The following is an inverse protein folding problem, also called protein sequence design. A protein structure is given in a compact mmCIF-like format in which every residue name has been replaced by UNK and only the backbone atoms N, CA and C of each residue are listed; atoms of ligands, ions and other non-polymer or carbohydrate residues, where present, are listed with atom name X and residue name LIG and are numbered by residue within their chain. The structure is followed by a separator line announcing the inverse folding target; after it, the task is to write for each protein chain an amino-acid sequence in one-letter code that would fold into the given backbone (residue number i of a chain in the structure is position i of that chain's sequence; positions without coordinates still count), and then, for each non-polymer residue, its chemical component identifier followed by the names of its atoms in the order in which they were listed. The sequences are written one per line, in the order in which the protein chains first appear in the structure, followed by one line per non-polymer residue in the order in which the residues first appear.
data_IF_613597646682
#
_entry.id   IF_613597646682
#
_cell.length_a   1.000
_cell.length_b   1.000
_cell.length_c   1.000
_cell.angle_alpha   90.00
_cell.angle_beta   90.00
_cell.angle_gamma   90.00
#
_symmetry.space_group_name_H-M   'P 1'
#
loop_
_entity.id
_entity.type
_entity.pdbx_description
1 polymer ?
#
# COMPACT_ATOMS: atom_id res chain seq x y z
N UNK A 1 -36.09 -22.40 5.10
CA UNK A 1 -36.16 -20.78 4.29
C UNK A 1 -36.77 -20.57 3.12
N UNK A 2 -37.85 -19.79 2.99
CA UNK A 2 -38.02 -19.21 1.64
C UNK A 2 -37.36 -18.71 0.95
N UNK A 3 -37.72 -18.91 -0.40
CA UNK A 3 -36.57 -18.61 -1.90
C UNK A 3 -36.64 -16.94 -2.06
N UNK A 4 -37.94 -17.14 -1.66
CA UNK A 4 -38.55 -15.28 -1.67
C UNK A 4 -38.26 -14.39 -0.47
N UNK A 5 -37.79 -14.89 0.58
CA UNK A 5 -37.07 -14.37 1.82
C UNK A 5 -35.36 -14.33 1.30
N UNK A 6 -35.11 -15.48 0.75
CA UNK A 6 -33.52 -15.36 0.40
C UNK A 6 -33.21 -14.22 -0.47
N UNK A 7 -34.04 -13.79 -1.62
CA UNK A 7 -34.26 -12.90 -2.49
C UNK A 7 -34.56 -11.20 -2.06
N UNK A 8 -35.15 -11.31 -1.45
CA UNK A 8 -35.71 -10.14 -0.51
C UNK A 8 -33.99 -9.66 0.12
N UNK A 9 -33.38 -10.37 0.68
CA UNK A 9 -32.75 -10.64 1.22
C UNK A 9 -31.23 -10.28 0.76
N UNK A 10 -31.03 -10.42 -0.88
CA UNK A 10 -29.80 -10.64 -1.31
C UNK A 10 -29.94 -8.91 -2.46
N UNK A 11 -31.34 -8.92 -2.63
CA UNK A 11 -31.61 -7.92 -4.43
C UNK A 11 -30.99 -6.65 -3.49
N UNK A 12 -30.82 -5.84 -2.29
CA UNK A 12 -30.11 -4.48 -2.47
C UNK A 12 -28.68 -4.77 -1.65
N UNK A 13 -28.82 -5.82 -0.80
CA UNK A 13 -27.21 -5.78 -0.75
C UNK A 13 -25.94 -5.65 -1.57
N UNK A 14 -25.11 -4.90 -0.71
CA UNK A 14 -24.06 -4.56 -1.50
C UNK A 14 -23.04 -5.87 -1.08
N UNK A 15 -22.00 -6.28 -2.45
CA UNK A 15 -21.06 -7.31 -1.90
C UNK A 15 -20.21 -6.97 -0.75
N UNK A 16 -19.66 -7.44 -0.03
CA UNK A 16 -18.48 -7.11 0.76
C UNK A 16 -17.45 -8.31 0.80
N UNK A 17 -16.54 -8.38 1.36
CA UNK A 17 -14.97 -9.49 1.41
C UNK A 17 -16.10 -10.41 2.45
N UNK A 18 -15.84 -11.73 2.37
CA UNK A 18 -16.25 -12.66 2.95
C UNK A 18 -15.57 -12.54 4.49
N UNK A 19 -13.94 -12.67 3.94
CA UNK A 19 -12.79 -12.27 4.95
C UNK A 19 -12.71 -11.17 5.73
N UNK A 20 -12.67 -10.65 6.62
CA UNK A 20 -12.17 -9.45 7.47
C UNK A 20 -11.22 -8.89 6.77
N UNK A 21 -11.18 -7.99 5.98
CA UNK A 21 -9.73 -7.00 5.71
C UNK A 21 -9.53 -5.57 6.18
N UNK A 22 -8.42 -4.95 6.93
CA UNK A 22 -7.96 -3.91 7.41
C UNK A 22 -7.56 -3.14 6.19
N UNK A 23 -8.21 -2.21 6.31
CA UNK A 23 -8.28 -1.54 4.90
C UNK A 23 -7.59 -0.04 5.36
N UNK A 24 -6.69 0.16 4.59
CA UNK A 24 -5.67 1.19 4.39
C UNK A 24 -5.95 2.10 3.10
N UNK A 25 -5.33 3.55 3.01
CA UNK A 25 -5.11 4.42 2.05
C UNK A 25 -3.32 4.57 2.41
N UNK A 26 -3.04 4.99 0.73
CA UNK A 26 -1.68 5.35 0.90
C UNK A 26 -1.47 6.72 -0.17
N UNK A 27 -1.17 7.50 -0.05
CA UNK A 27 -0.76 9.02 -1.24
C UNK A 27 0.58 8.24 -2.02
N UNK A 28 0.92 8.27 -3.40
CA UNK A 28 1.98 8.83 -3.68
C UNK A 28 1.99 10.27 -4.23
N UNK A 29 3.18 10.85 -3.10
CA UNK A 29 3.17 12.30 -3.76
C UNK A 29 4.03 12.49 -4.15
N UNK A 30 4.05 13.29 -5.07
CA UNK A 30 4.86 14.46 -6.19
C UNK A 30 4.87 15.67 -5.40
N UNK A 31 5.93 16.22 -5.50
CA UNK A 31 6.59 17.72 -5.42
C UNK A 31 7.54 17.86 -6.25
N UNK A 32 7.41 19.12 -6.82
CA UNK A 32 8.59 19.38 -7.75
C UNK A 32 9.53 20.05 -6.87
N UNK A 33 11.02 19.67 -7.31
CA UNK A 33 12.22 20.25 -7.19
C UNK A 33 12.69 20.56 -8.76
N UNK A 34 13.38 21.75 -8.53
CA UNK A 34 13.76 22.72 -9.99
C UNK A 34 12.34 22.06 -10.69
N UNK A 35 12.95 21.83 -11.74
CA UNK A 35 12.14 21.41 -13.07
C UNK A 35 11.33 20.36 -13.22
N UNK A 36 12.12 19.32 -12.52
CA UNK A 36 11.50 18.21 -12.06
C UNK A 36 10.20 17.02 -11.35
N UNK A 37 9.78 16.24 -11.54
CA UNK A 37 8.51 15.63 -10.63
C UNK A 37 9.33 14.58 -10.03
N UNK A 38 9.61 14.73 -8.27
CA UNK A 38 10.01 13.74 -7.52
C UNK A 38 8.94 12.93 -6.61
N UNK A 39 9.00 11.64 -6.55
CA UNK A 39 8.14 11.20 -5.55
C UNK A 39 8.71 11.29 -4.07
N UNK A 40 8.01 11.72 -3.08
CA UNK A 40 8.31 11.69 -1.65
C UNK A 40 8.24 10.41 -0.95
N UNK A 41 9.01 9.10 0.00
CA UNK A 41 9.12 8.77 0.76
C UNK A 41 9.39 9.20 2.25
N UNK A 42 9.33 8.35 3.09
CA UNK A 42 9.29 8.09 4.40
C UNK A 42 10.04 7.23 4.98
N UNK A 43 10.90 7.25 5.77
CA UNK A 43 11.36 6.16 6.73
C UNK A 43 10.69 6.28 7.77
N UNK A 44 10.47 5.14 8.10
CA UNK A 44 9.41 5.16 9.26
C UNK A 44 10.45 5.01 9.96
N UNK A 45 10.07 5.37 11.24
CA UNK A 45 10.56 5.59 13.07
C UNK A 45 10.92 4.11 13.42
N UNK A 46 11.97 3.69 13.87
CA UNK A 46 12.33 3.10 14.44
C UNK A 46 11.37 2.53 15.46
N UNK A 47 10.90 3.14 16.36
CA UNK A 47 10.14 2.97 17.06
C UNK A 47 8.38 2.63 17.22
N UNK A 48 8.09 2.46 15.58
CA UNK A 48 6.76 1.45 15.36
C UNK A 48 6.74 0.39 15.45
N UNK A 49 5.44 -0.11 15.57
CA UNK A 49 5.13 -1.46 15.53
C UNK A 49 5.38 -2.51 14.60
N UNK A 50 4.95 -1.83 13.58
CA UNK A 50 5.09 -1.86 12.24
C UNK A 50 5.74 -1.90 11.34
N UNK A 51 7.08 -2.50 10.53
CA UNK A 51 7.76 -2.05 9.81
C UNK A 51 8.72 -1.13 10.27
N UNK A 52 8.99 -1.00 11.46
CA UNK A 52 10.64 -0.37 11.63
C UNK A 52 11.46 0.30 10.69
N UNK A 53 11.72 0.95 10.43
CA UNK A 53 12.73 1.52 9.50
C UNK A 53 12.93 1.17 8.13
N UNK A 54 11.47 0.86 7.68
CA UNK A 54 11.36 0.58 6.27
C UNK A 54 10.79 1.72 5.07
N UNK A 55 10.99 1.58 3.86
CA UNK A 55 10.86 2.81 3.25
C UNK A 55 8.96 3.01 2.96
N UNK A 56 8.27 3.76 3.82
CA UNK A 56 6.74 4.04 2.70
C UNK A 56 6.66 4.55 1.72
N UNK A 57 4.98 5.09 2.02
CA UNK A 57 4.44 5.83 1.03
C UNK A 57 3.75 6.73 2.72
N UNK A 58 3.58 8.02 2.68
CA UNK A 58 2.49 8.50 3.44
C UNK A 58 1.16 7.30 3.60
N UNK A 59 0.86 7.29 5.05
CA UNK A 59 -0.72 6.47 4.82
C UNK A 59 -0.59 5.28 5.73
N UNK A 60 -1.88 5.60 5.95
CA UNK A 60 -2.56 4.43 7.01
C UNK A 60 -3.83 3.70 7.14
N UNK A 61 -4.42 3.67 8.25
CA UNK A 61 -5.40 3.14 8.46
C UNK A 61 -6.86 3.64 7.72
N UNK A 62 -7.47 2.77 7.40
CA UNK A 62 -9.41 3.80 7.46
C UNK A 62 -9.98 3.90 8.67
N UNK A 63 -9.88 5.32 9.13
CA UNK A 63 -11.02 5.38 10.02
C UNK A 63 -12.67 5.00 9.63
N UNK A 64 -13.58 5.08 10.45
CA UNK A 64 -15.07 4.96 10.60
C UNK A 64 -15.46 6.46 10.41
N UNK A 65 -16.05 6.29 9.01
CA UNK A 65 -16.73 7.18 8.31
C UNK A 65 -15.69 7.74 7.08
N UNK A 66 -14.70 7.37 6.70
CA UNK A 66 -13.81 8.05 5.61
C UNK A 66 -13.80 7.49 4.53
N UNK A 67 -14.03 8.34 3.55
CA UNK A 67 -13.77 7.55 2.35
C UNK A 67 -11.89 7.01 2.29
N UNK A 68 -11.30 6.73 1.14
CA UNK A 68 -10.22 5.86 1.05
C UNK A 68 -9.23 7.51 0.87
N UNK A 69 -9.76 8.48 -0.26
CA UNK A 69 -9.57 8.94 -0.39
C UNK A 69 -9.15 10.41 0.78
N UNK A 70 -9.85 10.52 1.55
CA UNK A 70 -9.93 11.44 3.00
C UNK A 70 -8.77 11.00 4.34
N UNK A 71 -8.71 9.56 4.18
CA UNK A 71 -7.57 8.34 4.96
C UNK A 71 -6.00 9.23 4.18
N UNK A 72 -6.28 8.99 2.87
CA UNK A 72 -4.88 9.37 2.21
C UNK A 72 -4.24 10.64 2.27
N UNK A 73 -5.30 11.61 2.40
CA UNK A 73 -4.65 13.04 2.96
C UNK A 73 -4.68 13.23 4.28
N UNK A 74 -5.33 12.73 5.13
CA UNK A 74 -5.27 13.29 6.77
C UNK A 74 -3.58 12.13 6.79
N UNK A 75 -3.68 11.37 6.73
CA UNK A 75 -2.41 10.61 6.77
C UNK A 75 -1.61 11.49 6.90
N UNK A 76 -1.10 11.75 4.96
CA UNK A 76 -0.10 12.23 4.92
C UNK A 76 -0.27 13.77 5.55
N UNK A 77 -0.92 14.24 5.76
CA UNK A 77 -0.83 15.71 6.75
C UNK A 77 -0.36 15.44 7.90
N UNK A 78 -0.60 14.40 8.47
CA UNK A 78 -0.09 14.07 9.85
C UNK A 78 0.87 13.55 10.56
N UNK A 79 1.96 12.70 9.22
CA UNK A 79 2.90 12.24 8.83
C UNK A 79 4.15 13.14 8.55
N UNK A 80 3.56 14.04 7.51
CA UNK A 80 4.25 15.03 6.67
C UNK A 80 4.10 16.73 7.87
N UNK A 81 3.54 16.58 8.34
CA UNK A 81 2.47 17.82 8.90
C UNK A 81 2.76 19.03 8.12
N UNK A 82 1.88 18.53 6.89
CA UNK A 82 1.66 19.76 5.82
C UNK A 82 -0.17 19.91 6.08
N UNK A 83 -0.82 20.74 5.32
CA UNK A 83 -1.47 21.17 5.46
C UNK A 83 -2.60 20.62 4.05
N UNK A 84 -3.72 20.20 4.40
CA UNK A 84 -4.88 20.19 2.92
C UNK A 84 -4.56 20.67 2.11
N UNK A 85 -4.43 22.12 1.55
CA UNK A 85 -4.40 22.86 0.59
C UNK A 85 -3.02 22.91 -0.04
N UNK A 86 -2.11 22.01 0.41
CA UNK A 86 -0.74 21.58 -0.14
C UNK A 86 -1.06 20.70 -1.01
N UNK A 87 -1.92 19.64 -1.03
CA UNK A 87 -2.11 18.05 -1.64
C UNK A 87 -3.55 18.11 -2.51
N UNK A 88 -2.81 18.13 -3.54
CA UNK A 88 -3.92 17.63 -4.64
C UNK A 88 -3.96 16.42 -5.23
N UNK A 89 -5.52 15.67 -5.18
CA UNK A 89 -5.45 14.36 -5.66
C UNK A 89 -5.55 14.02 -7.27
N UNK A 90 -4.81 13.82 -7.89
CA UNK A 90 -4.51 13.30 -9.57
C UNK A 90 -5.61 12.26 -9.90
N UNK A 91 -5.35 11.09 -9.03
CA UNK A 91 -6.39 10.35 -8.98
C UNK A 91 -5.79 9.09 -8.35
N UNK A 92 -7.06 8.14 -8.38
CA UNK A 92 -6.94 6.95 -7.55
C UNK A 92 -5.57 5.70 -8.72
N UNK A 93 -5.23 5.07 -8.61
CA UNK A 93 -4.66 3.99 -9.04
C UNK A 93 -5.31 2.73 -8.74
N UNK A 94 -5.05 1.47 -9.39
CA UNK A 94 -5.54 0.27 -8.84
C UNK A 94 -5.44 -0.23 -6.89
N UNK A 95 -5.95 -1.16 -6.43
CA UNK A 95 -5.78 -0.91 -5.18
C UNK A 95 -5.24 -2.44 -4.97
N UNK A 96 -4.18 -3.19 -3.94
CA UNK A 96 -3.60 -4.11 -3.83
C UNK A 96 -4.45 -4.90 -2.28
N UNK A 97 -4.82 -6.34 -2.98
CA UNK A 97 -4.87 -7.25 -1.82
C UNK A 97 -3.54 -8.11 -1.17
N UNK A 98 -3.03 -8.10 -0.01
CA UNK A 98 -2.05 -8.36 1.03
C UNK A 98 -2.62 -9.71 1.30
N UNK A 99 -1.69 -10.45 1.37
CA UNK A 99 -1.76 -12.04 1.97
C UNK A 99 -1.99 -11.86 3.46
N UNK A 100 -1.64 -10.24 3.96
CA UNK A 100 -2.33 -10.26 5.06
C UNK A 100 -3.34 -9.85 5.67
N UNK A 101 -4.39 -10.14 4.65
CA UNK A 101 -5.71 -9.79 4.64
C UNK A 101 -5.94 -8.13 5.14
N UNK A 102 -4.74 -7.27 3.95
CA UNK A 102 -5.02 -5.94 3.65
C UNK A 102 -5.50 -5.49 2.73
N UNK A 103 -6.32 -4.60 2.33
CA UNK A 103 -6.69 -4.20 1.10
C UNK A 103 -6.31 -2.06 1.36
N UNK A 104 -4.93 -2.01 0.42
CA UNK A 104 -4.94 -0.58 0.17
C UNK A 104 -5.20 -0.33 -0.98
N UNK A 105 -5.67 1.08 -0.73
CA UNK A 105 -5.88 1.76 -1.86
C UNK A 105 -5.18 2.89 -2.26
N UNK A 106 -4.80 3.25 -3.45
CA UNK A 106 -3.30 4.45 -3.95
C UNK A 106 -3.27 5.49 -4.26
N UNK A 107 -3.35 6.54 -4.48
CA UNK A 107 -3.63 7.73 -4.57
C UNK A 107 -2.09 8.23 -5.37
N UNK A 108 -2.72 8.44 -6.56
CA UNK A 108 -1.13 9.72 -6.91
C UNK A 108 -2.17 11.40 -6.53
N UNK A 109 -0.89 11.93 -5.71
CA UNK A 109 -1.42 13.64 -5.89
C UNK A 109 -0.13 14.75 -5.85
N UNK A 110 -0.34 15.93 -5.86
CA UNK A 110 0.81 16.50 -5.63
C UNK A 110 0.77 16.92 -4.69
N UNK A 111 1.75 17.39 -4.09
CA UNK A 111 1.97 18.77 -2.92
C UNK A 111 2.82 19.55 -3.28
N UNK A 112 2.08 20.83 -3.03
CA UNK A 112 2.62 22.76 -3.52
C UNK A 112 2.25 23.39 -2.36
N UNK A 113 3.19 24.38 -2.88
CA UNK A 113 3.38 25.38 -1.50
C UNK A 113 3.99 25.35 -0.50
N UNK A 114 4.96 24.02 -0.74
CA UNK A 114 5.67 23.83 0.61
C UNK A 114 7.42 23.47 -0.45
N UNK A 115 8.13 23.78 0.71
CA UNK A 115 9.39 23.30 0.39
C UNK A 115 10.02 22.15 1.08
N UNK A 116 10.29 21.04 0.16
CA UNK A 116 10.78 19.44 0.57
C UNK A 116 11.84 19.63 1.37
N UNK A 117 12.38 20.57 1.38
CA UNK A 117 14.00 20.72 2.12
C UNK A 117 13.54 21.31 3.82
N UNK A 118 12.35 21.95 3.83
CA UNK A 118 11.66 22.36 4.92
C UNK A 118 10.38 21.46 5.55
N UNK A 119 9.74 20.61 5.01
CA UNK A 119 9.08 19.78 5.40
C UNK A 119 9.98 18.95 6.67
N UNK A 120 9.08 19.12 7.90
CA UNK A 120 9.17 18.31 9.50
C UNK A 120 8.55 17.78 10.07
N UNK A 121 8.50 15.94 9.07
CA UNK A 121 7.89 15.02 9.46
C UNK A 121 7.57 14.77 11.05
N UNK A 122 6.39 14.25 11.15
CA UNK A 122 5.91 13.35 12.74
C UNK A 122 7.11 12.20 13.28
N UNK A 123 8.08 12.94 13.92
CA UNK A 123 9.07 12.39 14.77
C UNK A 123 8.44 10.85 15.35
N UNK A 124 7.52 11.03 16.07
CA UNK A 124 6.61 9.64 16.17
C UNK A 124 6.23 8.67 15.28
N UNK A 125 6.57 8.66 14.34
CA UNK A 125 6.22 7.96 12.99
C UNK A 125 7.07 7.86 12.09
N UNK A 126 7.48 9.54 11.91
CA UNK A 126 8.62 9.54 10.06
C UNK A 126 9.85 9.79 10.88
N UNK A 127 10.65 8.84 10.77
CA UNK A 127 12.48 9.33 10.86
C UNK A 127 12.45 10.10 10.37
N UNK A 128 12.76 10.83 8.67
CA UNK A 128 13.04 11.33 7.60
C UNK A 128 12.50 10.95 6.14
N UNK A 129 12.14 12.20 5.51
CA UNK A 129 11.75 11.96 4.63
C UNK A 129 13.52 11.91 3.23
N UNK A 130 12.81 11.52 2.30
CA UNK A 130 13.76 11.71 0.69
C UNK A 130 12.71 11.78 -0.58
N UNK A 131 13.36 11.92 -1.49
CA UNK A 131 12.81 12.42 -2.62
C UNK A 131 13.54 11.41 -3.66
N UNK A 132 12.63 10.53 -4.92
CA UNK A 132 13.51 10.18 -6.22
C UNK A 132 12.46 10.63 -7.05
N UNK A 133 13.42 10.80 -8.41
CA UNK A 133 12.80 11.55 -9.28
C UNK A 133 11.63 10.46 -9.68
N UNK A 134 10.63 11.14 -10.82
CA UNK A 134 10.15 9.72 -11.20
C UNK A 134 10.24 9.38 -12.39
N UNK A 135 11.11 10.19 -13.04
CA UNK A 135 12.11 9.56 -14.39
C UNK A 135 12.51 8.06 -13.97
N UNK A 136 13.41 8.17 -12.97
CA UNK A 136 14.39 6.94 -12.36
C UNK A 136 13.21 5.94 -13.02
N UNK A 137 12.17 5.91 -12.01
CA UNK A 137 11.43 4.78 -12.18
C UNK A 137 10.83 4.52 -13.14
N UNK A 138 10.73 5.50 -14.20
CA UNK A 138 10.49 5.31 -15.70
C UNK A 138 11.13 4.76 -16.10
N UNK A 139 12.82 5.30 -16.38
CA UNK A 139 13.62 4.16 -16.58
C UNK A 139 14.01 2.86 -16.52
N UNK A 140 14.38 3.20 -15.17
CA UNK A 140 14.69 1.95 -14.31
C UNK A 140 13.62 0.80 -14.08
N UNK A 141 13.78 -0.41 -14.47
CA UNK A 141 13.17 -2.12 -14.55
C UNK A 141 13.53 -2.51 -12.71
N UNK A 142 12.60 -2.65 -11.89
CA UNK A 142 12.70 -3.33 -10.44
C UNK A 142 13.86 -4.56 -10.50
N UNK A 143 13.98 -4.90 -9.46
CA UNK A 143 14.90 -6.32 -9.73
C UNK A 143 13.30 -7.20 -8.98
N UNK A 144 13.30 -8.78 -9.32
CA UNK A 144 12.27 -9.07 -9.00
C UNK A 144 12.81 -10.40 -8.61
N UNK A 145 11.78 -10.89 -7.05
CA UNK A 145 12.34 -12.52 -6.49
C UNK A 145 11.33 -12.86 -6.23
N UNK A 146 11.21 -13.85 -6.43
CA UNK A 146 9.79 -15.01 -5.49
C UNK A 146 10.21 -15.27 -4.14
N UNK A 147 9.30 -15.13 -3.53
CA UNK A 147 8.67 -15.56 -2.29
C UNK A 147 7.84 -16.66 -2.48
N UNK A 148 8.55 -17.31 -1.63
CA UNK A 148 7.04 -19.10 -1.88
C UNK A 148 6.58 -19.05 -0.47
N UNK A 149 5.58 -18.59 -0.85
CA UNK A 149 4.47 -18.67 0.88
C UNK A 149 4.29 -20.45 1.14
N UNK A 150 4.47 -20.60 2.45
CA UNK A 150 3.84 -22.00 2.88
C UNK A 150 3.07 -22.04 4.17
N UNK A 151 2.39 -22.53 4.41
CA UNK A 151 1.08 -22.88 5.39
C UNK A 151 1.79 -23.60 6.57
N UNK A 152 2.17 -23.20 7.23
CA UNK A 152 2.24 -23.84 8.64
C UNK A 152 1.09 -24.57 9.34
N UNK A 153 0.90 -25.81 9.60
CA UNK A 153 -0.34 -26.27 10.41
C UNK A 153 0.67 -26.78 11.34
N UNK A 154 0.02 -26.34 12.43
CA UNK A 154 -0.16 -27.29 14.07
C UNK A 154 -0.52 -28.39 14.28
N UNK A 155 -0.13 -29.11 15.32
CA UNK A 155 -0.56 -30.47 15.39
C UNK A 155 -2.69 -30.63 15.61
N UNK A 156 -2.83 -29.24 15.72
CA UNK A 156 -4.32 -28.75 16.30
C UNK A 156 -5.03 -28.87 14.87
N UNK A 157 -3.69 -28.20 13.59
CA UNK A 157 -5.02 -28.80 12.30
C UNK A 157 -5.96 -29.95 12.05
N UNK A 158 -7.13 -29.96 11.88
CA UNK A 158 -8.20 -31.05 11.77
C UNK A 158 -7.85 -31.64 10.22
N UNK A 159 -6.96 -32.31 9.95
CA UNK A 159 -6.66 -33.42 9.39
C UNK A 159 -7.74 -34.42 8.50
N UNK A 160 -8.20 -34.82 10.20
CA UNK A 160 -9.28 -35.60 9.27
C UNK A 160 -10.32 -35.26 9.53
N UNK A 161 -10.68 -34.07 9.04
CA UNK A 161 -11.82 -33.31 8.04
C UNK A 161 -11.64 -32.46 6.98
N UNK A 162 -10.57 -33.01 6.18
CA UNK A 162 -10.58 -32.86 5.16
C UNK A 162 -10.39 -34.15 4.13
N UNK A 163 -10.23 -33.51 2.43
CA UNK A 163 -9.67 -35.15 1.56
C UNK A 163 -8.29 -34.96 1.87
N UNK A 164 -7.65 -36.35 2.36
CA UNK A 164 -6.67 -36.92 1.99
C UNK A 164 -5.59 -36.50 3.47
N UNK A 165 -6.62 -36.06 4.28
CA UNK A 165 -5.85 -35.68 5.70
C UNK A 165 -4.36 -35.51 5.22
N UNK A 166 -3.28 -35.11 5.84
CA UNK A 166 -2.01 -35.00 6.27
C UNK A 166 -1.13 -34.99 4.50
N UNK A 167 -2.00 -35.50 3.46
CA UNK A 167 -1.51 -35.70 2.30
C UNK A 167 -2.37 -34.89 1.57
N UNK A 168 -2.56 -34.49 2.11
CA UNK A 168 -3.73 -32.96 1.05
C UNK A 168 -2.64 -32.11 0.27
N UNK A 169 -2.78 -32.04 -0.82
CA UNK A 169 -2.02 -31.06 -1.51
C UNK A 169 -2.55 -29.49 -1.86
N UNK A 170 -2.01 -29.05 -0.44
CA UNK A 170 -1.82 -27.69 -0.14
C UNK A 170 -1.03 -26.71 -1.13
N UNK A 171 -1.96 -26.07 -2.11
CA UNK A 171 -1.20 -24.75 -3.24
C UNK A 171 0.41 -24.09 -1.93
N UNK A 172 1.03 -24.08 -2.63
CA UNK A 172 2.42 -23.35 -2.08
C UNK A 172 2.22 -22.02 -3.23
N UNK A 173 1.55 -21.19 -3.30
CA UNK A 173 1.90 -19.48 -3.92
C UNK A 173 3.10 -19.02 -3.88
N UNK A 174 3.33 -19.06 -4.84
CA UNK A 174 5.12 -17.96 -5.31
C UNK A 174 4.44 -16.96 -5.59
N UNK A 175 5.07 -15.70 -4.96
CA UNK A 175 4.44 -14.11 -4.94
C UNK A 175 5.85 -13.47 -5.37
N UNK A 176 5.55 -13.11 -6.52
CA UNK A 176 6.64 -11.97 -7.59
C UNK A 176 6.46 -10.45 -5.95
N UNK A 177 7.94 -10.46 -5.51
CA UNK A 177 8.23 -9.08 -4.68
C UNK A 177 9.27 -8.11 -5.66
N UNK A 178 9.33 -6.83 -5.53
CA UNK A 178 9.66 -5.79 -6.18
C UNK A 178 10.62 -5.38 -5.84
N UNK A 179 11.92 -4.87 -6.14
CA UNK A 179 12.97 -4.13 -4.94
C UNK A 179 13.69 -2.72 -6.14
N UNK A 180 13.65 -1.82 -5.35
CA UNK A 180 14.57 -0.40 -6.48
C UNK A 180 15.49 -0.54 -5.51
N UNK A 181 16.86 -0.40 -6.19
CA UNK A 181 18.37 -0.24 -5.97
C UNK A 181 18.12 1.85 -5.69
N UNK A 182 17.80 2.63 -5.01
CA UNK A 182 17.34 3.88 -5.14
C UNK A 182 19.10 4.59 -4.50
N UNK A 183 19.82 5.34 -4.71
CA UNK A 183 21.35 5.00 -4.18
C UNK A 183 21.54 4.83 -2.83
N UNK A 184 21.07 5.20 -1.97
CA UNK A 184 21.30 5.19 -0.31
C UNK A 184 20.14 4.19 0.86
N UNK A 185 19.08 3.76 -0.59
CA UNK A 185 18.11 3.55 -0.26
C UNK A 185 17.43 2.05 -1.35
N UNK A 186 16.73 1.50 -0.02
CA UNK A 186 15.56 0.25 -0.91
C UNK A 186 14.13 0.28 -0.60
N UNK A 187 13.95 0.40 -1.61
CA UNK A 187 12.40 0.70 -2.02
C UNK A 187 11.88 -0.96 -2.40
N UNK A 188 11.37 -1.57 -1.40
CA UNK A 188 10.91 -2.89 -1.58
C UNK A 188 9.11 -2.91 -0.79
N UNK A 189 8.68 -4.33 -1.42
CA UNK A 189 7.72 -4.70 -1.09
C UNK A 189 6.32 -4.51 -1.82
N UNK A 190 5.23 -3.43 -0.93
CA UNK A 190 4.28 -3.07 -1.30
C UNK A 190 4.78 -1.90 -2.14
N UNK A 191 5.57 -0.71 -1.66
CA UNK A 191 5.93 0.24 -1.86
C UNK A 191 6.35 0.32 -3.24
N UNK A 192 7.54 -0.97 -3.71
CA UNK A 192 7.73 -0.91 -4.82
C UNK A 192 6.47 -1.65 -5.78
N UNK A 193 5.58 -1.83 -5.57
CA UNK A 193 5.19 -2.72 -6.23
C UNK A 193 4.22 -1.70 -6.74
N UNK A 194 3.10 -0.77 -5.81
CA UNK A 194 2.74 0.56 -6.51
C UNK A 194 3.66 1.43 -7.42
N UNK A 195 4.81 1.98 -7.12
CA UNK A 195 5.77 1.98 -7.72
C UNK A 195 6.16 1.97 -9.27
N UNK A 196 5.84 0.25 -9.53
CA UNK A 196 6.17 -0.93 -10.45
C UNK A 196 4.41 -0.49 -11.74
N UNK A 197 3.35 -0.33 -10.64
CA UNK A 197 1.98 -0.20 -11.08
C UNK A 197 1.97 0.67 -11.42
N UNK A 198 2.52 2.35 -11.21
CA UNK A 198 2.41 3.31 -11.86
C UNK A 198 2.63 3.93 -12.95
N UNK A 199 4.16 3.21 -12.87
CA UNK A 199 5.16 3.25 -14.15
C UNK A 199 4.14 2.24 -15.27
N UNK A 200 3.85 0.99 -14.90
CA UNK A 200 2.83 0.54 -15.94
C UNK A 200 1.93 1.83 -16.87
N UNK A 201 0.87 2.13 -15.56
CA UNK A 201 -0.52 3.02 -15.99
C UNK A 201 0.75 4.07 -16.91
N UNK A 202 1.67 4.68 -16.68
CA UNK A 202 2.13 6.10 -17.13
C UNK A 202 2.82 5.96 -18.58
N UNK A 203 2.68 4.54 -18.84
CA UNK A 203 3.70 4.24 -19.83
C UNK A 203 2.97 3.38 -20.68
N UNK A 204 1.53 2.98 -20.34
CA UNK A 204 0.55 2.55 -21.62
C UNK A 204 0.04 3.46 -22.34
N UNK A 205 0.49 3.76 -23.64
CA UNK A 205 0.19 4.75 -24.47
C UNK A 205 0.55 4.75 -25.59
#
# INVERSE_FOLDING_TARGET
MDIDIISKKLKDRVPQSIEPMAKFAVLLPLIKIGDQWELIFEFRAKTLKSQPGEVSFPGGKVEEGESFKETAIRETMEELHIKEENIHILGELDYLISYANLEIHCFLGTISGVNVDKISPNPSEVDHIFTVPLDYFLEVEPKAYYLSLETMYNEEFPYNLIPNGKDYNFRKPKRKIYFYECKDHIIWGYTATMIRHLVEILKDQ
#
